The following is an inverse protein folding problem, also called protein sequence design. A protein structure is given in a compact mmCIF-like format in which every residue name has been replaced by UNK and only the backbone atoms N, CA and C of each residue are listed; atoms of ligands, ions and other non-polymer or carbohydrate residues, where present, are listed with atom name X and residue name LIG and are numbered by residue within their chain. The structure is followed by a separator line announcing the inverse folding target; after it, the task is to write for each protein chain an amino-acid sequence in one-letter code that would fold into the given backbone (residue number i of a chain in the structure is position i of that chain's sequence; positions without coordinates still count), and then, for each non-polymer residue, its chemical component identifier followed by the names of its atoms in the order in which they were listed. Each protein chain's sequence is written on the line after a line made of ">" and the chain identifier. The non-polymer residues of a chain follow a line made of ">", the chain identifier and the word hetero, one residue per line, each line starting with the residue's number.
data_IF_975685503551
#
_entry.id   IF_975685503551
#
_cell.length_a   1.000
_cell.length_b   1.000
_cell.length_c   1.000
_cell.angle_alpha   90.00
_cell.angle_beta   90.00
_cell.angle_gamma   90.00
#
_symmetry.space_group_name_H-M   'P 1'
#
loop_
_entity.id
_entity.type
_entity.pdbx_description
1 polymer ?
#
# COMPACT_ATOMS: atom_id res chain seq x y z
N UNK A 1 0.53 -9.20 5.20
CA UNK A 1 0.96 -7.64 4.90
C UNK A 1 2.54 -7.67 4.27
N UNK A 2 2.85 -6.97 2.94
CA UNK A 2 3.61 -7.13 2.11
C UNK A 2 4.73 -6.69 3.03
N UNK A 3 6.20 -7.71 2.72
CA UNK A 3 7.35 -7.80 3.22
C UNK A 3 8.48 -6.44 2.54
N UNK A 4 9.24 -6.12 2.65
CA UNK A 4 9.65 -4.39 2.74
C UNK A 4 11.05 -5.20 1.72
N UNK A 5 11.30 -6.37 1.46
CA UNK A 5 12.65 -7.01 0.90
C UNK A 5 11.51 -7.08 -0.58
N UNK A 6 9.92 -7.50 -0.66
CA UNK A 6 9.42 -7.77 -1.53
C UNK A 6 9.17 -6.53 -2.07
N UNK A 7 8.82 -5.39 -1.77
CA UNK A 7 8.64 -4.05 -2.29
C UNK A 7 9.70 -3.53 -3.10
N UNK A 8 11.04 -3.93 -2.30
CA UNK A 8 11.91 -3.47 -2.81
C UNK A 8 12.22 -3.85 -4.14
N UNK A 9 12.08 -5.20 -4.56
CA UNK A 9 12.34 -5.61 -5.83
C UNK A 9 11.49 -5.86 -6.99
N UNK A 10 10.42 -4.80 -6.65
CA UNK A 10 9.59 -4.10 -7.71
C UNK A 10 10.06 -2.69 -8.42
N UNK A 11 9.68 -3.06 -9.80
CA UNK A 11 10.00 -1.75 -10.18
C UNK A 11 8.94 -0.52 -10.31
N UNK A 12 9.37 0.67 -10.32
CA UNK A 12 8.36 1.79 -10.34
C UNK A 12 7.26 1.62 -10.62
N UNK A 13 7.01 1.19 -11.91
CA UNK A 13 5.61 1.25 -12.24
C UNK A 13 4.66 0.01 -12.00
N UNK A 14 5.45 -1.29 -11.12
CA UNK A 14 4.69 -2.05 -10.19
C UNK A 14 4.44 -1.93 -9.30
N UNK A 15 5.20 -0.60 -8.48
CA UNK A 15 4.79 0.33 -7.40
C UNK A 15 3.59 1.00 -7.68
N UNK A 16 3.98 1.29 -8.40
CA UNK A 16 2.53 2.66 -8.88
C UNK A 16 1.29 1.56 -8.94
N UNK A 17 0.97 0.54 -9.76
CA UNK A 17 -0.02 0.10 -9.84
C UNK A 17 -0.48 -0.45 -8.53
N UNK A 18 0.81 -1.52 -7.84
CA UNK A 18 0.32 -2.17 -6.62
C UNK A 18 -0.19 -0.40 -5.57
N UNK A 19 0.36 0.06 -5.50
CA UNK A 19 0.05 1.20 -4.48
C UNK A 19 -1.87 1.76 -4.81
N UNK A 20 -2.26 1.55 -6.53
CA UNK A 20 -3.36 2.30 -6.51
C UNK A 20 -4.24 1.00 -5.93
N UNK A 21 -4.03 -0.35 -6.47
CA UNK A 21 -4.68 -1.27 -5.81
C UNK A 21 -4.94 -1.32 -4.68
N UNK A 22 -4.04 -0.47 -3.71
CA UNK A 22 -4.14 -1.01 -1.76
C UNK A 22 -5.20 -0.07 -1.58
N UNK A 23 -4.87 1.10 -2.53
CA UNK A 23 -5.74 2.57 -2.00
C UNK A 23 -7.25 2.10 -2.60
N UNK A 24 -7.42 1.49 -3.72
CA UNK A 24 -8.68 0.96 -4.45
C UNK A 24 -9.31 -0.29 -2.46
N UNK A 25 -8.48 -1.17 -2.31
CA UNK A 25 -8.82 -2.17 -1.20
C UNK A 25 -9.25 -1.24 -0.03
N UNK A 26 -8.22 -0.43 0.23
CA UNK A 26 -8.28 0.31 1.86
C UNK A 26 -9.60 1.52 1.47
N UNK A 27 -10.19 2.04 -0.08
CA UNK A 27 -11.41 2.14 0.07
C UNK A 27 -12.46 1.05 0.41
N UNK A 28 -12.36 -0.10 -0.12
CA UNK A 28 -13.56 -0.69 0.42
C UNK A 28 -13.43 -1.30 1.63
N UNK A 29 -12.34 -1.15 1.85
CA UNK A 29 -12.52 -1.28 3.39
C UNK A 29 -13.20 -0.90 4.36
N UNK A 30 -12.92 0.74 4.15
CA UNK A 30 -13.84 1.77 4.81
C UNK A 30 -15.16 1.62 4.85
N UNK A 31 -15.46 1.44 2.99
CA UNK A 31 -16.83 1.61 3.05
C UNK A 31 -17.50 0.45 3.79
N UNK A 32 -16.77 -0.90 3.86
CA UNK A 32 -17.91 -2.19 4.46
C UNK A 32 -17.73 -1.66 6.25
N UNK A 33 -16.51 -1.33 6.44
CA UNK A 33 -16.42 -0.96 8.13
C UNK A 33 -17.46 0.34 8.36
N UNK A 34 -17.83 1.40 7.51
CA UNK A 34 -18.94 2.73 7.88
C UNK A 34 -19.90 1.31 7.94
N UNK A 35 -20.50 0.50 7.27
CA UNK A 35 -22.03 -0.09 6.92
C UNK A 35 -21.74 -1.24 7.70
N UNK A 36 -21.21 -1.54 8.63
CA UNK A 36 -20.48 -2.57 9.90
C UNK A 36 -20.73 -3.96 9.23
N UNK A 37 -20.28 -3.85 7.72
CA UNK A 37 -20.01 -5.25 7.44
C UNK A 37 -18.63 -5.73 7.68
N UNK A 38 -18.12 -5.35 8.12
CA UNK A 38 -16.37 -5.50 8.73
C UNK A 38 -16.31 -5.50 9.91
N UNK A 39 -16.03 -6.88 10.52
CA UNK A 39 -16.14 -6.71 11.99
C UNK A 39 -14.62 -6.50 12.61
N UNK A 40 -14.01 -6.56 12.02
CA UNK A 40 -12.54 -6.15 12.45
C UNK A 40 -11.44 -5.31 11.43
N UNK A 41 -10.93 -3.94 12.09
CA UNK A 41 -10.49 -3.36 11.30
C UNK A 41 -9.44 -3.28 10.99
N UNK A 42 -8.36 -4.26 11.75
CA UNK A 42 -7.28 -4.97 11.66
C UNK A 42 -6.31 -4.80 9.98
N UNK A 43 -7.40 -4.88 9.14
CA UNK A 43 -7.06 -5.35 7.51
C UNK A 43 -7.07 -3.62 7.13
N UNK A 44 -7.92 -2.70 7.81
CA UNK A 44 -7.60 -1.54 7.52
C UNK A 44 -6.04 -1.04 7.75
N UNK A 45 -5.56 -1.76 9.06
CA UNK A 45 -4.24 -0.62 9.39
C UNK A 45 -3.83 -1.61 8.44
N UNK A 46 -3.51 -3.01 8.20
CA UNK A 46 -2.65 -3.66 7.33
C UNK A 46 -2.37 -2.95 6.02
N UNK A 47 -3.76 -2.82 5.15
CA UNK A 47 -3.64 -1.51 4.34
C UNK A 47 -2.92 -0.41 4.28
N UNK A 48 -3.08 0.10 5.06
CA UNK A 48 -2.09 1.58 5.52
C UNK A 48 -0.80 1.28 5.50
N UNK A 49 -0.80 0.33 6.17
CA UNK A 49 0.78 0.11 6.43
C UNK A 49 1.73 -0.63 5.01
N UNK A 50 0.99 -1.27 4.32
CA UNK A 50 1.25 -1.49 2.86
C UNK A 50 1.33 -0.15 1.87
N UNK A 51 0.39 0.66 1.94
CA UNK A 51 0.62 1.67 1.26
C UNK A 51 1.64 2.44 1.96
N UNK A 52 2.19 2.53 2.63
CA UNK A 52 3.33 3.64 3.59
C UNK A 52 4.12 2.63 2.71
N UNK A 53 4.49 1.54 3.00
CA UNK A 53 5.37 0.51 2.41
C UNK A 53 5.91 1.27 1.34
N UNK A 54 4.93 1.36 0.48
CA UNK A 54 5.29 0.74 -1.21
C UNK A 54 5.81 2.96 -1.26
N UNK A 55 5.18 3.62 -0.78
CA UNK A 55 5.54 5.10 -1.25
C UNK A 55 6.62 5.43 -0.79
N UNK A 56 7.24 4.43 0.59
CA UNK A 56 8.49 4.75 0.90
C UNK A 56 9.66 4.59 0.22
N UNK A 57 9.52 3.18 -0.40
CA UNK A 57 10.09 2.66 -1.82
C UNK A 57 10.57 3.12 -2.78
N UNK A 58 9.04 4.02 -3.10
CA UNK A 58 8.96 5.00 -4.93
C UNK A 58 9.71 6.50 -3.87
N UNK A 59 9.61 6.42 -2.75
CA UNK A 59 10.54 7.96 -2.31
C UNK A 59 12.09 7.47 -2.60
N UNK A 60 12.71 6.15 -2.16
CA UNK A 60 13.65 5.65 -2.15
C UNK A 60 14.38 5.68 -3.59
N UNK A 61 13.56 5.38 -4.46
CA UNK A 61 13.54 4.86 -5.94
C UNK A 61 14.01 6.70 -6.54
N UNK A 62 12.98 7.53 -6.52
CA UNK A 62 13.04 9.02 -6.96
C UNK A 62 14.27 9.55 -6.58
N UNK A 63 14.90 9.17 -4.79
CA UNK A 63 16.14 9.55 -4.29
C UNK A 63 17.45 9.16 -5.07
N UNK A 64 17.32 7.57 -5.65
CA UNK A 64 18.28 6.97 -6.20
C UNK A 64 18.64 7.58 -7.43
N UNK A 65 17.36 8.21 -7.94
CA UNK A 65 17.15 8.53 -9.81
C UNK A 65 17.95 9.98 -9.63
N UNK A 66 17.84 10.65 -8.61
CA UNK A 66 18.59 12.44 -8.46
C UNK A 66 20.38 12.51 -8.07
N UNK A 67 20.95 10.86 -7.91
CA UNK A 67 21.97 11.27 -7.92
C UNK A 67 23.07 11.11 -9.52
#
# INVERSE_FOLDING_TARGET
>A
MMKATEVRKMSAAELDAKLLDLKKDLFQLRLQHATNQLDNPVKIRETKHDIARVKTVLAELAASDKQ
#
